data_IF_364864147788
#
_entry.id   IF_364864147788
#
_cell.length_a   1.000
_cell.length_b   1.000
_cell.length_c   1.000
_cell.angle_alpha   90.00
_cell.angle_beta   90.00
_cell.angle_gamma   90.00
#
_symmetry.space_group_name_H-M   'P 1'
#
loop_
_entity.id
_entity.type
_entity.pdbx_description
1 polymer ?
#
# COMPACT_ATOMS: atom_id res chain seq x y z
N UNK A 1 55.88 -16.76 19.71
CA UNK A 1 54.95 -16.34 18.60
C UNK A 1 53.62 -16.39 19.34
N UNK A 2 53.13 -15.55 19.63
CA UNK A 2 51.93 -15.06 20.47
C UNK A 2 50.45 -15.10 19.79
N UNK A 3 49.38 -15.60 20.15
CA UNK A 3 48.68 -16.29 20.12
C UNK A 3 47.36 -15.00 19.59
N UNK A 4 47.52 -14.23 18.12
CA UNK A 4 46.09 -13.78 18.03
C UNK A 4 44.49 -13.72 18.20
N UNK A 5 43.77 -13.11 19.33
CA UNK A 5 42.40 -13.09 19.10
C UNK A 5 41.72 -14.07 20.01
N UNK A 6 41.70 -14.19 21.23
CA UNK A 6 40.34 -13.80 22.01
C UNK A 6 39.83 -12.75 22.03
N UNK A 7 38.87 -12.43 22.01
CA UNK A 7 37.81 -11.14 21.96
C UNK A 7 38.05 -11.15 23.14
N UNK A 8 37.63 -9.98 24.13
CA UNK A 8 36.62 -10.20 25.43
C UNK A 8 35.04 -10.36 25.26
N UNK A 9 34.72 -11.45 25.91
CA UNK A 9 33.18 -10.77 26.01
C UNK A 9 32.87 -10.07 26.30
N UNK A 10 32.10 -8.53 25.94
CA UNK A 10 31.68 -8.07 26.43
C UNK A 10 30.35 -8.31 26.86
N UNK A 11 29.92 -8.73 28.52
CA UNK A 11 29.18 -9.24 28.92
C UNK A 11 28.34 -7.73 28.72
N UNK A 12 27.29 -7.80 27.71
CA UNK A 12 26.19 -7.21 28.00
C UNK A 12 25.23 -7.02 28.73
N UNK A 13 25.66 -6.74 29.94
CA UNK A 13 25.04 -6.80 31.33
C UNK A 13 23.82 -5.44 30.84
N UNK A 14 23.13 -5.46 30.33
CA UNK A 14 21.52 -4.26 30.43
C UNK A 14 20.71 -5.93 30.00
N UNK A 15 19.56 -6.47 30.78
CA UNK A 15 19.01 -7.65 31.36
C UNK A 15 17.98 -7.43 29.77
N UNK A 16 18.11 -7.33 28.63
CA UNK A 16 17.33 -6.79 27.49
C UNK A 16 16.26 -8.44 27.34
N UNK A 17 15.02 -7.76 27.73
CA UNK A 17 13.62 -8.83 28.10
C UNK A 17 13.56 -9.56 27.07
N UNK A 18 13.94 -10.72 26.85
CA UNK A 18 13.92 -11.43 25.89
C UNK A 18 12.44 -11.25 25.04
N UNK A 19 12.42 -11.06 23.83
CA UNK A 19 10.80 -11.27 22.64
C UNK A 19 10.48 -12.19 23.16
N UNK A 20 9.28 -12.59 23.30
CA UNK A 20 8.29 -13.47 23.72
C UNK A 20 8.49 -14.32 22.17
N UNK A 21 8.18 -15.84 22.26
CA UNK A 21 8.09 -16.34 21.30
C UNK A 21 7.35 -16.16 20.33
N UNK A 22 6.09 -15.97 20.33
CA UNK A 22 4.57 -15.86 19.87
C UNK A 22 4.62 -13.92 19.34
N UNK A 23 5.63 -13.16 19.61
CA UNK A 23 5.47 -12.18 19.51
C UNK A 23 5.04 -11.74 17.56
N UNK A 24 3.51 -11.05 17.42
CA UNK A 24 3.53 -11.02 16.33
C UNK A 24 2.85 -11.88 15.80
N UNK A 25 2.80 -12.68 16.56
CA UNK A 25 1.66 -14.36 15.59
C UNK A 25 -0.05 -13.90 15.86
N UNK A 26 -0.71 -14.89 14.83
CA UNK A 26 -1.97 -14.28 15.68
C UNK A 26 -2.54 -14.85 17.05
N UNK A 27 -3.08 -14.02 17.37
CA UNK A 27 -3.27 -13.77 18.98
C UNK A 27 -2.00 -13.90 19.91
N UNK A 28 -0.86 -13.61 19.79
CA UNK A 28 0.14 -13.46 20.67
C UNK A 28 0.59 -11.93 20.96
N UNK A 29 1.69 -11.80 21.03
CA UNK A 29 2.48 -10.77 21.97
C UNK A 29 2.39 -9.64 21.05
N UNK A 30 1.52 -8.78 21.40
CA UNK A 30 1.64 -7.21 20.55
C UNK A 30 2.62 -6.46 21.17
N UNK A 31 2.72 -5.39 20.34
CA UNK A 31 3.89 -4.13 20.32
C UNK A 31 3.30 -3.01 21.90
N UNK A 32 4.53 -3.76 22.70
CA UNK A 32 3.69 -3.31 24.32
C UNK A 32 3.48 -1.68 24.09
N UNK A 33 3.85 -0.81 23.38
CA UNK A 33 3.66 0.59 23.77
C UNK A 33 2.42 1.20 22.71
N UNK A 34 1.98 0.13 22.38
CA UNK A 34 1.32 0.71 20.59
C UNK A 34 0.04 1.63 21.18
N UNK A 35 -0.29 1.91 22.40
CA UNK A 35 -1.34 2.83 22.62
C UNK A 35 -0.80 4.64 22.73
N UNK A 36 1.01 4.25 22.74
CA UNK A 36 1.59 5.09 23.25
C UNK A 36 2.07 6.16 21.36
N UNK A 37 2.62 5.12 20.97
CA UNK A 37 3.00 5.23 19.40
C UNK A 37 2.16 6.57 18.96
N UNK A 38 1.19 6.97 18.58
CA UNK A 38 0.90 8.12 17.94
C UNK A 38 1.16 9.36 18.87
N UNK A 39 0.57 9.44 19.93
CA UNK A 39 1.50 10.89 20.27
C UNK A 39 2.86 10.95 20.54
N UNK A 40 3.56 10.10 20.32
CA UNK A 40 5.19 10.00 20.07
C UNK A 40 5.14 10.60 19.07
N UNK A 41 4.61 10.22 17.66
CA UNK A 41 4.83 10.49 16.52
C UNK A 41 3.94 12.29 16.53
N UNK A 42 3.09 12.44 16.91
CA UNK A 42 2.73 13.92 17.37
C UNK A 42 3.75 14.78 17.50
N UNK A 43 3.92 13.95 18.86
CA UNK A 43 5.30 15.11 19.37
C UNK A 43 6.43 15.17 18.87
N UNK A 44 7.21 13.97 17.88
CA UNK A 44 8.25 14.34 17.17
C UNK A 44 8.12 15.34 15.89
N UNK A 45 6.69 15.41 15.70
CA UNK A 45 5.99 16.47 14.23
C UNK A 45 6.05 17.92 15.04
N UNK A 46 5.99 17.50 16.12
CA UNK A 46 5.92 19.07 17.11
C UNK A 46 4.72 19.56 16.84
N UNK A 47 3.40 18.52 16.82
CA UNK A 47 1.92 18.39 17.06
C UNK A 47 1.77 18.26 18.27
N UNK A 48 0.58 19.10 18.88
CA UNK A 48 -0.07 18.99 20.06
C UNK A 48 -1.21 17.98 20.00
N UNK A 49 -1.83 17.86 18.75
CA UNK A 49 -2.76 17.04 18.72
C UNK A 49 -2.49 15.72 17.58
N UNK A 50 -3.33 14.79 17.46
CA UNK A 50 -3.50 14.30 16.26
C UNK A 50 -3.73 14.76 14.80
N UNK A 51 -3.54 14.18 13.52
CA UNK A 51 -3.69 14.84 12.30
C UNK A 51 -5.28 14.76 12.33
N UNK A 52 -6.08 15.88 11.76
CA UNK A 52 -7.31 15.88 11.32
C UNK A 52 -7.29 14.82 10.40
N UNK A 53 -6.94 14.29 9.59
CA UNK A 53 -7.07 12.89 8.62
C UNK A 53 -5.53 12.45 8.31
N UNK A 54 -5.86 11.30 8.07
CA UNK A 54 -4.43 10.38 8.04
C UNK A 54 -4.51 9.48 6.13
N UNK A 55 -3.74 9.30 5.56
CA UNK A 55 -4.39 8.70 4.30
C UNK A 55 -3.21 7.26 4.72
N UNK A 56 -3.55 5.93 4.92
CA UNK A 56 -2.21 4.89 5.04
C UNK A 56 -2.28 3.87 3.62
N UNK A 57 -1.42 4.17 3.00
CA UNK A 57 -0.73 3.13 1.69
C UNK A 57 -0.68 1.50 2.59
N UNK A 58 -0.92 0.81 2.70
CA UNK A 58 -0.09 -0.39 2.78
C UNK A 58 -0.05 -1.18 1.68
N UNK A 59 1.32 -1.07 1.92
CA UNK A 59 2.64 -1.65 1.08
C UNK A 59 1.83 -3.48 0.33
N UNK A 60 2.09 -3.44 -0.66
CA UNK A 60 2.01 -5.34 -1.19
C UNK A 60 2.54 -6.13 -0.14
N UNK A 61 2.22 -7.36 0.05
CA UNK A 61 2.55 -8.18 0.62
C UNK A 61 3.39 -9.66 -0.37
N UNK A 62 4.33 -9.69 0.09
CA UNK A 62 5.45 -10.61 -1.07
C UNK A 62 4.27 -12.58 -0.90
N UNK A 63 4.40 -12.60 -2.05
CA UNK A 63 3.62 -13.98 -1.49
C UNK A 63 4.99 -15.05 -1.86
N UNK A 64 5.99 -14.56 -3.19
CA UNK A 64 7.36 -15.68 -3.36
C UNK A 64 8.06 -14.46 -3.17
N UNK A 65 9.65 -14.88 -2.94
CA UNK A 65 11.07 -14.68 -2.82
C UNK A 65 11.68 -15.28 -4.05
N UNK A 66 11.77 -14.16 -5.10
CA UNK A 66 12.94 -14.51 -6.27
C UNK A 66 14.13 -15.01 -5.54
N UNK A 67 14.50 -16.63 -6.01
CA UNK A 67 15.83 -17.06 -5.45
C UNK A 67 17.25 -16.48 -5.76
N UNK A 68 17.73 -15.83 -4.90
CA UNK A 68 19.00 -15.51 -4.56
C UNK A 68 19.07 -13.74 -4.45
N UNK A 69 17.95 -13.14 -4.89
CA UNK A 69 17.23 -11.71 -4.46
C UNK A 69 16.38 -11.33 -3.21
N UNK A 70 16.64 -9.98 -3.28
CA UNK A 70 15.40 -9.74 -2.09
C UNK A 70 14.34 -9.41 -2.57
N UNK A 71 13.86 -9.43 -3.59
CA UNK A 71 12.68 -9.08 -4.37
C UNK A 71 11.78 -10.08 -4.53
N UNK A 72 10.44 -9.52 -3.87
CA UNK A 72 9.60 -10.48 -4.05
C UNK A 72 8.55 -10.21 -5.10
N UNK A 73 7.71 -11.11 -5.49
CA UNK A 73 6.54 -11.18 -6.49
C UNK A 73 5.58 -11.38 -5.71
N UNK A 74 4.04 -10.25 -5.91
CA UNK A 74 3.02 -10.24 -5.17
C UNK A 74 1.79 -10.53 -6.05
N UNK A 75 0.74 -11.31 -5.76
CA UNK A 75 -0.45 -11.55 -6.10
C UNK A 75 -1.05 -9.68 -6.58
N UNK A 76 -1.15 -9.04 -5.96
CA UNK A 76 -1.25 -7.48 -5.65
C UNK A 76 -0.33 -6.67 -5.57
N UNK A 77 0.58 -6.08 -6.60
CA UNK A 77 1.36 -5.36 -6.39
C UNK A 77 1.24 -3.60 -6.10
N UNK A 78 -0.25 -3.26 -5.99
CA UNK A 78 -0.42 -1.79 -5.61
C UNK A 78 -0.91 -1.56 -4.37
N UNK A 79 -0.82 -2.59 -3.39
CA UNK A 79 -1.13 -2.60 -2.28
C UNK A 79 -2.59 -2.15 -2.01
N UNK A 80 -2.48 -1.72 -0.71
CA UNK A 80 -4.21 -1.24 -0.12
C UNK A 80 -4.05 0.16 0.85
N UNK A 81 -5.27 0.29 0.94
CA UNK A 81 -5.95 1.76 1.30
C UNK A 81 -6.37 1.47 2.51
N UNK A 82 -6.31 2.48 3.69
CA UNK A 82 -7.11 2.87 4.78
C UNK A 82 -7.11 4.28 5.12
N UNK A 83 -7.89 5.19 5.73
CA UNK A 83 -7.81 6.53 6.43
C UNK A 83 -8.04 6.31 8.35
N UNK A 84 -7.31 7.09 8.55
CA UNK A 84 -7.50 7.51 9.57
C UNK A 84 -8.17 8.94 9.88
N UNK A 85 -8.46 8.99 11.10
CA UNK A 85 -9.11 10.18 11.14
C UNK A 85 -9.76 10.48 12.51
N UNK A 86 -10.39 11.56 13.01
CA UNK A 86 -11.02 11.95 14.33
C UNK A 86 -11.89 12.68 14.00
N UNK A 87 -13.15 11.81 14.50
CA UNK A 87 -14.28 12.38 14.25
C UNK A 87 -15.43 11.96 15.70
N UNK A 88 -15.75 13.47 16.45
CA UNK A 88 -16.40 13.64 17.08
C UNK A 88 -15.43 13.37 18.69
N UNK A 89 -14.20 13.46 18.14
CA UNK A 89 -13.53 13.62 19.86
C UNK A 89 -12.57 11.42 19.48
N UNK A 90 -13.32 10.77 18.57
CA UNK A 90 -13.03 9.59 18.18
C UNK A 90 -12.04 9.26 17.07
N UNK A 91 -11.00 8.33 17.54
CA UNK A 91 -9.82 8.36 16.65
C UNK A 91 -10.08 7.11 16.02
N UNK A 92 -10.28 7.35 14.86
CA UNK A 92 -11.01 6.14 14.12
C UNK A 92 -9.96 5.43 12.85
N UNK A 93 -10.12 4.32 12.60
CA UNK A 93 -9.86 3.68 11.12
C UNK A 93 -10.60 3.47 10.52
N UNK A 94 -11.39 3.95 8.96
CA UNK A 94 -11.87 3.55 8.03
C UNK A 94 -11.47 2.76 7.25
N UNK A 95 -11.97 1.24 7.09
CA UNK A 95 -10.96 0.10 6.23
C UNK A 95 -11.96 -0.38 4.92
N UNK A 96 -11.59 -0.40 3.61
CA UNK A 96 -12.57 -1.17 2.60
C UNK A 96 -12.39 -2.54 2.30
N UNK A 97 -12.73 -3.83 2.40
CA UNK A 97 -12.63 -5.16 2.77
C UNK A 97 -13.41 -5.71 1.49
N UNK A 98 -12.69 -6.72 0.86
CA UNK A 98 -13.39 -7.60 -0.02
C UNK A 98 -14.06 -7.74 0.70
N UNK A 99 -15.63 -8.11 0.26
CA UNK A 99 -16.54 -8.89 0.73
C UNK A 99 -16.24 -10.13 1.28
N UNK A 100 -15.84 -10.73 2.07
CA UNK A 100 -15.91 -12.20 3.00
C UNK A 100 -17.57 -12.53 3.19
N UNK A 101 -17.41 -13.71 3.07
CA UNK A 101 -19.22 -14.48 3.65
C UNK A 101 -19.42 -13.68 5.09
N UNK A 102 -20.75 -12.91 5.28
CA UNK A 102 -20.86 -12.11 6.07
C UNK A 102 -19.88 -10.95 6.83
N UNK A 103 -19.19 -10.58 6.20
CA UNK A 103 -18.26 -9.65 6.32
C UNK A 103 -18.74 -8.09 6.02
N UNK A 104 -18.74 -6.97 6.51
CA UNK A 104 -19.33 -5.77 6.06
C UNK A 104 -17.93 -5.02 5.23
N UNK A 105 -18.23 -4.09 3.73
CA UNK A 105 -17.29 -3.69 3.15
C UNK A 105 -16.71 -2.85 4.01
N UNK A 106 -17.59 -2.00 4.60
CA UNK A 106 -16.45 -0.81 5.00
C UNK A 106 -16.55 -1.00 6.77
N UNK A 107 -15.51 -1.10 7.47
CA UNK A 107 -15.12 -1.18 8.69
C UNK A 107 -14.52 0.10 9.20
N UNK A 108 -14.96 -0.07 10.74
CA UNK A 108 -14.68 1.23 11.72
C UNK A 108 -14.06 0.25 12.84
N UNK A 109 -12.37 0.76 12.98
CA UNK A 109 -11.32 0.15 14.58
C UNK A 109 -10.41 1.44 14.97
N UNK A 110 -10.38 1.40 15.59
CA UNK A 110 -8.89 1.78 16.23
C UNK A 110 -7.61 2.06 15.42
N UNK A 111 -7.23 2.42 15.61
CA UNK A 111 -5.44 3.03 14.79
C UNK A 111 -4.29 2.04 15.46
N UNK A 112 -4.29 1.74 16.96
CA UNK A 112 -4.03 1.15 17.68
C UNK A 112 -4.12 -0.87 17.32
N UNK A 113 -4.88 -1.09 17.23
CA UNK A 113 -5.59 -2.04 16.87
C UNK A 113 -5.37 -2.68 15.19
N UNK A 114 -5.49 -1.76 14.06
CA UNK A 114 -5.18 -1.83 12.73
C UNK A 114 -3.90 -1.85 12.60
N UNK A 115 -2.96 -0.83 13.15
CA UNK A 115 -1.72 -1.24 12.93
C UNK A 115 -0.90 -2.14 13.65
N UNK A 116 -1.32 -2.57 14.57
CA UNK A 116 -0.60 -3.17 16.05
C UNK A 116 -1.57 -4.35 16.66
N UNK A 117 -2.15 -4.39 16.42
CA UNK A 117 -3.05 -5.72 16.76
C UNK A 117 -2.64 -7.05 15.62
N UNK A 118 -2.66 -8.10 17.12
CA UNK A 118 -2.37 -9.42 16.91
C UNK A 118 -3.66 -10.39 16.21
N UNK A 119 -4.92 -9.44 17.03
CA UNK A 119 -6.24 -10.57 17.12
C UNK A 119 -6.83 -10.10 15.62
N UNK A 120 -6.44 -11.68 15.25
CA UNK A 120 -6.83 -11.23 13.25
C UNK A 120 -8.35 -11.73 12.98
N UNK A 121 -8.98 -12.65 14.22
CA UNK A 121 -10.22 -13.01 14.21
C UNK A 121 -11.19 -13.61 13.15
N UNK A 122 -11.97 -13.78 13.00
CA UNK A 122 -13.00 -14.47 11.54
C UNK A 122 -13.01 -12.62 10.70
N UNK A 123 -12.76 -11.75 10.96
CA UNK A 123 -13.27 -10.83 10.58
C UNK A 123 -11.63 -9.94 9.63
N UNK A 124 -12.61 -9.57 8.42
CA UNK A 124 -11.92 -9.21 7.24
C UNK A 124 -11.54 -7.86 7.70
N UNK A 125 -11.56 -7.25 8.77
CA UNK A 125 -11.22 -6.28 9.29
C UNK A 125 -9.17 -6.42 9.11
N UNK A 126 -8.92 -7.60 9.54
CA UNK A 126 -7.44 -7.63 9.77
C UNK A 126 -6.99 -8.06 8.32
N UNK A 127 -7.28 -8.19 7.19
CA UNK A 127 -6.70 -8.91 6.14
C UNK A 127 -5.00 -8.32 5.80
N UNK A 128 -5.00 -6.99 6.16
CA UNK A 128 -3.56 -6.58 6.20
C UNK A 128 -2.70 -6.80 7.10
N UNK A 129 -3.04 -7.17 8.65
CA UNK A 129 -2.10 -7.86 9.45
C UNK A 129 -0.72 -6.96 10.33
N UNK A 130 -1.51 -5.26 9.95
CA UNK A 130 -0.65 -4.48 10.81
C UNK A 130 0.47 -4.29 10.10
N UNK A 131 1.50 -3.83 10.97
CA UNK A 131 2.86 -3.88 11.00
C UNK A 131 4.07 -4.69 10.91
N UNK A 132 3.47 -5.91 11.45
CA UNK A 132 3.83 -7.66 11.04
C UNK A 132 4.19 -7.99 10.40
N UNK A 133 3.24 -7.94 9.63
CA UNK A 133 3.27 -8.31 7.86
C UNK A 133 4.13 -7.56 6.58
N UNK A 134 3.57 -6.21 6.51
CA UNK A 134 3.50 -5.19 5.87
C UNK A 134 4.63 -4.20 6.23
N UNK A 135 5.13 -3.18 5.26
CA UNK A 135 5.30 -1.78 5.76
C UNK A 135 3.94 -0.85 5.55
N UNK A 136 3.95 0.29 5.90
CA UNK A 136 2.69 1.20 5.67
C UNK A 136 3.55 2.54 5.87
N UNK A 137 2.52 3.38 5.18
CA UNK A 137 3.14 4.80 4.90
C UNK A 137 1.80 5.82 5.01
N UNK A 138 1.72 6.58 5.90
CA UNK A 138 0.80 7.39 5.80
C UNK A 138 1.33 8.56 5.89
N UNK A 139 0.17 9.91 4.89
CA UNK A 139 0.11 11.05 4.47
C UNK A 139 -0.93 11.92 5.25
N UNK A 140 -0.70 12.20 6.00
CA UNK A 140 -1.25 13.56 7.53
C UNK A 140 -1.30 14.64 7.00
N UNK A 141 -2.37 14.68 6.88
CA UNK A 141 -3.47 16.51 6.86
C UNK A 141 -3.90 16.64 8.12
N UNK A 142 -2.69 17.60 9.01
CA UNK A 142 -2.81 18.12 10.20
C UNK A 142 -3.84 19.15 10.40
N UNK A 143 -4.59 19.73 9.75
CA UNK A 143 -5.74 20.70 9.93
C UNK A 143 -6.60 20.27 8.91
N UNK A 144 -8.01 20.25 8.67
CA UNK A 144 -9.14 20.04 8.14
C UNK A 144 -10.19 20.80 8.42
N UNK A 145 -10.75 21.57 8.46
CA UNK A 145 -12.04 22.00 8.57
C UNK A 145 -13.18 20.97 9.08
N UNK A 146 -14.16 20.85 10.23
CA UNK A 146 -14.85 19.72 10.84
C UNK A 146 -15.58 19.31 9.72
N UNK A 147 -16.56 20.02 8.79
CA UNK A 147 -17.69 20.11 8.12
C UNK A 147 -16.93 18.84 6.70
N UNK A 148 -15.85 19.00 6.42
CA UNK A 148 -14.83 18.15 5.39
C UNK A 148 -14.84 16.64 5.95
N UNK A 149 -14.41 16.46 7.27
CA UNK A 149 -14.31 14.77 8.02
C UNK A 149 -16.06 14.82 8.00
N UNK A 150 -16.93 15.70 8.41
CA UNK A 150 -18.51 14.84 8.60
C UNK A 150 -18.52 14.41 7.37
N UNK A 151 -18.66 14.75 5.95
CA UNK A 151 -18.95 14.82 4.56
C UNK A 151 -18.45 13.55 4.47
N UNK A 152 -16.98 13.10 4.46
CA UNK A 152 -16.27 11.65 4.09
C UNK A 152 -16.73 10.80 5.22
N UNK A 153 -17.00 11.19 6.70
CA UNK A 153 -17.39 9.92 7.25
C UNK A 153 -19.04 9.56 6.64
N UNK A 154 -19.70 10.53 7.03
CA UNK A 154 -21.11 10.37 5.73
C UNK A 154 -21.05 9.37 5.05
N UNK A 155 -20.13 9.48 3.94
CA UNK A 155 -20.21 8.87 3.02
C UNK A 155 -19.96 7.47 3.35
N UNK A 156 -18.85 7.32 4.43
CA UNK A 156 -18.43 5.55 4.49
C UNK A 156 -19.67 4.91 5.33
N UNK A 157 -20.30 5.80 6.01
CA UNK A 157 -21.62 5.03 6.73
C UNK A 157 -22.57 5.10 6.00
N UNK A 158 -22.75 5.50 4.49
CA UNK A 158 -23.75 5.73 3.49
C UNK A 158 -23.53 4.20 3.03
N UNK A 159 -22.04 4.05 2.61
CA UNK A 159 -21.54 3.00 1.61
C UNK A 159 -21.64 2.08 2.50
N UNK A 160 -21.57 1.47 3.83
CA UNK A 160 -21.98 0.72 4.75
C UNK A 160 -23.36 0.39 4.31
N UNK A 161 -24.47 0.91 4.29
CA UNK A 161 -25.42 0.32 4.04
C UNK A 161 -25.73 -0.04 2.38
N UNK A 162 -25.18 0.41 1.60
CA UNK A 162 -25.74 0.35 -0.19
C UNK A 162 -25.53 -0.90 -0.41
N UNK A 163 -26.74 -1.86 -0.66
CA UNK A 163 -26.51 -2.80 -1.89
C UNK A 163 -25.99 -3.17 -2.80
N UNK A 164 -26.02 -1.93 -3.46
CA UNK A 164 -25.17 -1.54 -4.82
C UNK A 164 -24.13 -1.07 -4.89
N UNK A 165 -23.26 -1.68 -4.08
CA UNK A 165 -21.83 -1.67 -3.84
C UNK A 165 -21.28 -2.77 -3.83
N UNK A 166 -20.22 -2.81 -4.76
CA UNK A 166 -19.60 -3.97 -4.56
C UNK A 166 -17.92 -3.94 -4.87
N UNK A 167 -17.34 -4.78 -4.15
CA UNK A 167 -15.70 -5.12 -3.91
C UNK A 167 -15.29 -6.02 -5.31
N UNK A 168 -14.63 -4.94 -6.40
CA UNK A 168 -13.17 -5.29 -7.57
C UNK A 168 -12.60 -5.13 -7.82
N UNK A 169 -11.43 -6.01 -7.63
CA UNK A 169 -9.77 -4.98 -7.30
C UNK A 169 -9.14 -4.87 -9.08
N UNK A 170 -9.75 -4.98 -10.00
CA UNK A 170 -9.37 -5.28 -11.22
C UNK A 170 -10.49 -4.65 -12.40
N UNK A 171 -11.68 -5.73 -12.22
CA UNK A 171 -12.68 -5.47 -13.48
C UNK A 171 -13.56 -4.11 -13.10
N UNK A 172 -13.24 -3.20 -11.81
CA UNK A 172 -14.51 -1.98 -11.86
C UNK A 172 -14.41 -1.38 -13.07
N UNK A 173 -13.40 -0.87 -13.56
CA UNK A 173 -13.70 0.22 -14.86
C UNK A 173 -14.64 -0.79 -16.07
N UNK A 174 -14.34 -1.67 -16.17
CA UNK A 174 -15.01 -2.34 -17.23
C UNK A 174 -16.25 -2.38 -16.56
N UNK A 175 -16.67 -3.22 -15.55
CA UNK A 175 -18.19 -3.36 -15.18
C UNK A 175 -19.01 -2.04 -15.11
N UNK A 176 -18.21 -1.09 -14.48
CA UNK A 176 -18.87 0.41 -13.90
C UNK A 176 -19.45 0.91 -15.46
N UNK A 177 -18.46 0.74 -16.63
CA UNK A 177 -18.81 0.98 -18.09
C UNK A 177 -19.88 0.22 -18.79
N UNK A 178 -20.17 -0.98 -18.44
CA UNK A 178 -21.33 -2.03 -18.84
C UNK A 178 -22.22 -1.00 -17.84
N UNK A 179 -22.50 -0.97 -16.43
CA UNK A 179 -23.82 0.26 -15.71
C UNK A 179 -24.05 0.99 -16.95
N UNK A 180 -23.62 1.73 -17.73
CA UNK A 180 -24.17 2.45 -18.49
C UNK A 180 -25.42 2.41 -19.53
N UNK A 181 -25.41 0.76 -19.95
CA UNK A 181 -25.34 -0.09 -20.59
C UNK A 181 -26.36 -1.51 -20.02
N UNK A 182 -26.44 -1.37 -19.23
CA UNK A 182 -27.24 -2.12 -17.98
C UNK A 182 -27.59 -1.59 -16.87
N UNK A 183 -28.91 -1.30 -16.53
CA UNK A 183 -28.81 -1.17 -15.92
C UNK A 183 -29.46 -1.99 -14.87
N UNK A 184 -28.86 -2.07 -13.23
CA UNK A 184 -28.80 -2.72 -12.38
C UNK A 184 -27.91 -3.61 -12.00
N UNK A 185 -26.52 -3.03 -12.48
CA UNK A 185 -25.05 -3.81 -12.02
C UNK A 185 -24.65 -2.91 -10.93
N UNK A 186 -24.74 -3.18 -10.03
CA UNK A 186 -23.69 -2.69 -8.97
C UNK A 186 -22.64 -2.10 -9.39
N UNK A 187 -22.28 -0.84 -8.51
CA UNK A 187 -20.85 -0.28 -8.83
C UNK A 187 -19.97 -0.88 -8.11
N UNK A 188 -19.02 -0.98 -9.02
CA UNK A 188 -17.81 -2.40 -8.46
C UNK A 188 -16.27 -0.65 -8.49
N UNK A 189 -16.27 -1.24 -7.25
CA UNK A 189 -14.86 -0.61 -6.66
C UNK A 189 -13.88 -1.49 -6.00
N UNK A 190 -12.53 -1.00 -5.87
CA UNK A 190 -11.99 -1.93 -4.84
C UNK A 190 -11.65 -0.51 -3.62
N UNK A 191 -10.50 -1.21 -2.54
CA UNK A 191 -10.56 -0.28 -1.67
C UNK A 191 -9.60 1.41 -1.76
N UNK A 192 -8.66 1.62 -2.81
CA UNK A 192 -8.59 2.54 -3.17
C UNK A 192 -9.35 3.38 -3.40
N UNK A 193 -10.50 3.12 -4.77
CA UNK A 193 -12.05 3.56 -5.26
C UNK A 193 -12.79 4.42 -4.30
N UNK A 194 -12.96 2.84 -3.61
CA UNK A 194 -14.21 4.03 -2.57
C UNK A 194 -13.51 4.76 -1.13
N UNK A 195 -12.03 4.43 -1.18
CA UNK A 195 -11.65 5.75 0.04
C UNK A 195 -10.94 6.69 -0.75
N UNK A 196 -10.93 6.56 -1.94
CA UNK A 196 -10.53 8.17 -2.61
C UNK A 196 -11.83 9.01 -2.99
N UNK A 197 -13.06 7.95 -3.14
CA UNK A 197 -14.36 8.55 -2.98
C UNK A 197 -14.64 9.69 -1.87
N UNK A 198 -14.56 9.27 -0.25
CA UNK A 198 -14.61 9.57 0.62
C UNK A 198 -13.68 11.10 0.60
N UNK A 199 -12.39 10.84 0.30
CA UNK A 199 -11.65 11.77 0.13
C UNK A 199 -11.65 13.17 -0.72
N UNK A 200 -12.30 12.27 -1.55
CA UNK A 200 -12.77 13.78 -2.88
C UNK A 200 -13.95 14.43 -1.66
N UNK A 201 -14.76 13.70 -0.87
CA UNK A 201 -15.68 14.34 -0.43
C UNK A 201 -15.33 15.30 0.92
N UNK A 202 -14.64 14.76 1.72
CA UNK A 202 -13.18 16.15 2.46
C UNK A 202 -12.31 16.89 1.45
N UNK A 203 -12.87 16.76 0.11
CA UNK A 203 -11.82 18.27 -0.91
C UNK A 203 -10.32 17.64 -0.88
N UNK A 204 -10.18 16.67 0.06
CA UNK A 204 -8.57 16.17 -0.05
C UNK A 204 -7.96 16.26 -0.87
N UNK A 205 -8.82 15.15 -1.83
CA UNK A 205 -8.14 14.78 -3.34
C UNK A 205 -9.39 15.27 -4.57
N UNK A 206 -8.96 15.30 -5.51
CA UNK A 206 -10.14 16.26 -6.57
C UNK A 206 -10.94 14.76 -7.41
N UNK A 207 -10.15 13.81 -7.28
CA UNK A 207 -10.77 12.63 -8.55
C UNK A 207 -10.57 11.09 -7.52
N UNK A 208 -11.59 10.52 -7.49
CA UNK A 208 -11.02 8.90 -7.09
C UNK A 208 -10.13 8.20 -7.99
N UNK A 209 -9.21 7.81 -7.42
CA UNK A 209 -8.49 6.67 -7.95
C UNK A 209 -8.13 5.29 -7.91
N UNK A 210 -8.55 4.33 -8.58
CA UNK A 210 -8.18 3.00 -8.47
C UNK A 210 -6.88 2.04 -7.88
N UNK A 211 -5.82 3.15 -7.78
CA UNK A 211 -4.80 3.07 -7.54
C UNK A 211 -4.29 3.29 -5.97
N UNK A 212 -4.06 2.43 -5.02
CA UNK A 212 -3.45 3.32 -3.65
C UNK A 212 -2.34 4.02 -3.86
N UNK A 213 -1.61 3.68 -3.93
CA UNK A 213 0.15 4.52 -4.29
C UNK A 213 -0.33 6.03 -5.15
N UNK A 214 -1.26 6.19 -5.96
CA UNK A 214 -1.59 6.93 -6.47
C UNK A 214 -2.43 8.31 -6.04
N UNK A 215 -3.35 7.93 -5.10
CA UNK A 215 -3.86 8.84 -3.78
C UNK A 215 -2.66 8.95 -3.11
N UNK A 216 -1.91 8.56 -2.41
CA UNK A 216 -0.99 8.60 -1.49
C UNK A 216 -0.34 10.14 -2.42
N UNK A 217 0.25 10.28 -3.82
CA UNK A 217 1.07 11.05 -4.31
C UNK A 217 0.01 12.38 -4.54
N UNK A 218 -1.29 11.94 -4.90
CA UNK A 218 -1.73 13.04 -5.21
C UNK A 218 -2.02 13.79 -4.20
N UNK A 219 -2.34 13.34 -2.60
CA UNK A 219 -2.38 14.11 -1.70
C UNK A 219 -1.25 14.78 -0.81
N UNK A 220 -0.47 14.09 -1.28
CA UNK A 220 0.92 14.87 -1.48
C UNK A 220 1.72 16.24 -2.43
N UNK A 221 1.49 15.47 -3.42
CA UNK A 221 1.86 16.98 -4.07
C UNK A 221 1.18 17.96 -4.72
N UNK A 222 -0.47 18.18 -4.22
CA UNK A 222 -1.50 18.64 -5.01
C UNK A 222 -1.73 19.31 -3.55
N UNK A 223 -1.37 18.85 -2.28
CA UNK A 223 -2.37 19.70 -0.87
C UNK A 223 -2.13 21.48 -1.07
N UNK A 224 -1.42 22.10 -2.31
CA UNK A 224 -1.73 23.83 -2.07
C UNK A 224 -2.88 23.66 -2.99
N UNK A 225 -3.36 22.63 -3.43
CA UNK A 225 -4.62 22.79 -4.69
C UNK A 225 -5.68 22.11 -4.15
N UNK A 226 -5.66 21.60 -3.00
CA UNK A 226 -6.93 21.31 -1.89
C UNK A 226 -7.46 21.39 -0.96
N UNK A 227 -8.52 21.02 -0.01
CA UNK A 227 -8.89 21.53 0.92
C UNK A 227 -7.45 21.27 2.11
N UNK A 228 -6.47 20.64 1.93
CA UNK A 228 -5.03 21.05 3.14
C UNK A 228 -4.36 22.13 2.85
N UNK A 229 -5.15 23.21 1.91
CA UNK A 229 -4.76 24.35 1.51
C UNK A 229 -2.75 24.69 0.97
N UNK A 230 -1.96 24.06 1.78
CA UNK A 230 -0.82 23.97 2.09
C UNK A 230 -0.01 22.89 1.97
N UNK A 231 1.34 22.36 1.40
CA UNK A 231 2.27 21.47 1.71
C UNK A 231 2.65 21.63 3.27
N UNK A 232 3.18 22.24 3.63
CA UNK A 232 3.47 22.41 5.29
C UNK A 232 2.68 22.16 6.41
N UNK A 233 0.88 21.61 5.66
CA UNK A 233 -0.02 21.24 6.51
C UNK A 233 -0.11 19.56 6.04
N UNK A 234 0.76 19.12 5.99
CA UNK A 234 1.28 17.81 5.54
C UNK A 234 2.74 17.19 5.96
N UNK A 235 2.50 15.92 6.88
CA UNK A 235 3.33 15.20 7.05
C UNK A 235 3.67 13.55 6.41
N UNK A 236 4.21 13.21 6.39
CA UNK A 236 4.42 11.84 5.84
C UNK A 236 5.22 10.75 7.21
N UNK A 237 4.83 9.62 7.35
CA UNK A 237 5.02 8.76 8.52
C UNK A 237 4.65 7.36 7.84
N UNK A 238 6.55 6.84 8.14
CA UNK A 238 6.86 5.64 7.76
C UNK A 238 6.65 4.68 9.11
N UNK A 239 5.52 3.13 8.50
CA UNK A 239 5.91 1.96 9.74
C UNK A 239 6.82 1.35 9.12
N UNK A 240 7.82 0.88 9.30
CA UNK A 240 8.17 -0.17 9.26
C UNK A 240 7.51 -1.45 9.69
N UNK A 241 7.71 -2.39 8.49
CA UNK A 241 7.76 -3.91 9.43
C UNK A 241 8.65 -4.34 10.84
N UNK A 242 7.96 -4.82 11.28
CA UNK A 242 8.44 -5.76 12.28
C UNK A 242 9.87 -6.86 12.04
N UNK A 243 10.51 -7.08 11.30
CA UNK A 243 11.60 -7.95 10.99
C UNK A 243 11.48 -9.49 11.44
N UNK A 244 11.17 -9.24 13.19
CA UNK A 244 12.08 -10.40 13.89
C UNK A 244 10.37 -10.73 14.81
N UNK A 245 9.00 -10.50 14.07
CA UNK A 245 8.25 -10.77 14.46
C UNK A 245 7.57 -12.00 13.82
N UNK A 246 6.75 -12.79 13.79
CA UNK A 246 5.95 -13.63 13.66
C UNK A 246 5.25 -13.71 12.48
N UNK A 247 5.74 -13.88 11.31
CA UNK A 247 4.52 -13.78 10.03
C UNK A 247 3.26 -14.55 10.04
N UNK A 248 2.16 -14.02 10.06
CA UNK A 248 0.98 -15.00 9.94
C UNK A 248 1.29 -15.28 8.19
N UNK A 249 1.53 -14.44 7.63
CA UNK A 249 1.78 -15.16 5.80
C UNK A 249 2.38 -13.96 5.25
N UNK A 250 2.85 -14.65 4.04
CA UNK A 250 3.89 -13.86 2.84
C UNK A 250 5.50 -14.37 3.29
N UNK A 251 5.89 -13.64 2.12
CA UNK A 251 7.31 -14.16 2.71
C UNK A 251 8.18 -12.96 2.89
N UNK A 252 9.89 -12.64 3.62
CA UNK A 252 10.21 -11.77 4.15
C UNK A 252 10.74 -11.50 2.53
N UNK A 253 10.40 -10.65 1.74
CA UNK A 253 11.13 -9.80 0.62
C UNK A 253 10.73 -8.23 0.41
N UNK A 254 11.70 -7.76 -0.33
CA UNK A 254 11.64 -6.26 -0.47
C UNK A 254 10.82 -5.87 -1.99
N UNK A 255 9.68 -5.30 -2.48
CA UNK A 255 8.57 -4.61 -3.14
C UNK A 255 9.03 -3.78 -4.37
N UNK A 256 8.17 -3.87 -5.16
CA UNK A 256 8.58 -2.98 -6.18
C UNK A 256 7.02 -2.71 -5.98
N UNK A 257 7.03 -1.72 -5.77
CA UNK A 257 5.46 -0.82 -5.45
C UNK A 257 4.74 -0.30 -6.95
N UNK A 258 3.66 -0.90 -7.65
CA UNK A 258 3.67 -0.01 -9.00
C UNK A 258 2.95 1.13 -8.47
N UNK A 259 2.57 2.47 -9.15
CA UNK A 259 2.13 3.05 -8.85
C UNK A 259 0.28 3.06 -9.40
N UNK A 260 0.67 2.52 -10.32
CA UNK A 260 -0.27 2.02 -11.64
C UNK A 260 -0.29 1.39 -12.99
N UNK A 261 -1.08 0.74 -13.56
CA UNK A 261 -0.45 -0.11 -14.42
C UNK A 261 0.15 1.21 -15.74
N UNK A 262 1.81 0.64 -16.38
CA UNK A 262 2.43 1.20 -17.08
C UNK A 262 2.72 2.61 -16.77
N UNK A 263 2.81 3.20 -15.67
CA UNK A 263 3.46 4.53 -15.13
C UNK A 263 4.82 3.99 -14.61
N UNK A 264 5.40 3.78 -15.24
CA UNK A 264 6.78 3.32 -15.33
C UNK A 264 7.70 4.59 -14.54
N UNK A 265 8.22 5.68 -14.97
CA UNK A 265 8.42 6.55 -14.68
C UNK A 265 7.86 7.44 -13.53
N UNK A 266 6.71 7.21 -13.29
CA UNK A 266 6.33 7.40 -12.08
C UNK A 266 6.44 6.85 -10.82
N UNK A 267 6.39 5.03 -11.24
CA UNK A 267 6.92 4.48 -10.23
C UNK A 267 8.35 4.34 -9.68
N UNK A 268 8.93 4.97 -10.36
CA UNK A 268 10.66 4.85 -10.44
C UNK A 268 11.06 6.35 -9.68
N UNK A 269 9.86 7.45 -9.77
CA UNK A 269 9.86 8.63 -9.28
C UNK A 269 9.57 8.82 -7.71
N UNK A 270 8.88 7.62 -7.35
CA UNK A 270 8.21 7.19 -6.08
C UNK A 270 8.65 5.69 -5.49
N UNK A 271 9.70 5.14 -6.08
CA UNK A 271 10.10 3.99 -5.76
C UNK A 271 10.25 3.90 -4.28
N UNK A 272 11.11 4.62 -3.67
CA UNK A 272 10.59 4.23 -2.05
C UNK A 272 10.50 5.74 -1.26
N UNK A 273 9.23 5.27 -0.65
CA UNK A 273 8.07 6.57 -0.15
C UNK A 273 8.89 6.99 1.39
N UNK A 274 9.94 5.83 1.70
CA UNK A 274 10.31 6.72 3.13
C UNK A 274 11.37 8.11 2.98
N UNK A 275 11.45 8.13 1.86
CA UNK A 275 12.46 9.43 1.63
C UNK A 275 11.28 11.14 1.92
N UNK A 276 10.33 10.32 1.91
CA UNK A 276 9.40 11.36 1.89
C UNK A 276 8.83 11.42 3.41
N UNK A 277 8.84 10.62 4.62
CA UNK A 277 9.02 10.62 5.77
C UNK A 277 9.12 11.74 6.35
N UNK A 278 8.85 12.52 7.40
CA UNK A 278 9.02 13.03 8.08
C UNK A 278 9.55 12.75 9.71
N UNK A 279 8.44 11.45 10.10
CA UNK A 279 8.73 10.37 11.02
C UNK A 279 8.49 8.85 10.85
N UNK A 280 9.41 8.35 11.69
CA UNK A 280 9.80 6.93 10.95
C UNK A 280 9.05 6.24 12.42
N UNK A 281 8.31 5.57 12.02
CA UNK A 281 7.95 4.08 13.65
C UNK A 281 8.83 3.16 12.84
N UNK A 282 9.59 2.30 14.15
CA UNK A 282 10.40 1.15 13.76
C UNK A 282 10.20 0.17 15.02
N UNK A 283 10.09 -1.39 15.32
CA UNK A 283 10.84 -1.83 16.35
C UNK A 283 11.78 -2.43 16.19
N UNK A 284 12.60 -2.19 16.69
CA UNK A 284 14.09 -2.55 16.98
C UNK A 284 14.25 -4.41 17.31
N UNK A 285 15.10 -4.65 16.47
CA UNK A 285 15.32 -6.53 17.01
C UNK A 285 15.89 -6.67 18.28
N UNK A 286 15.05 -7.56 18.52
CA UNK A 286 15.12 -7.76 20.26
C UNK A 286 14.52 -7.07 21.23
N UNK A 287 13.09 -6.35 20.68
CA UNK A 287 12.53 -5.00 21.57
C UNK A 287 10.78 -5.82 20.63
N UNK A 288 10.14 -5.24 21.72
CA UNK A 288 8.77 -5.46 21.48
C UNK A 288 8.21 -4.01 21.17
N UNK A 289 8.95 -3.12 22.22
CA UNK A 289 8.91 -1.41 22.47
C UNK A 289 8.76 -1.06 20.87
N UNK A 290 7.58 0.15 20.03
CA UNK A 290 8.25 0.65 18.80
C UNK A 290 9.16 2.03 19.49
N UNK A 291 9.93 2.43 18.58
CA UNK A 291 10.45 3.93 18.62
C UNK A 291 10.08 4.57 17.66
N UNK A 292 9.97 6.10 17.97
CA UNK A 292 9.77 6.84 16.73
C UNK A 292 10.69 7.88 16.53
N UNK A 293 10.64 7.92 15.58
CA UNK A 293 12.84 8.73 15.14
C UNK A 293 11.80 10.06 14.27
N UNK A 294 12.31 10.99 14.39
CA UNK A 294 12.24 12.49 13.10
C UNK A 294 13.11 12.06 12.42
N UNK A 295 12.84 12.35 10.92
CA UNK A 295 13.47 12.84 9.99
C UNK A 295 13.64 13.92 9.25
N UNK A 296 14.32 14.68 9.61
CA UNK A 296 14.70 16.09 9.23
C UNK A 296 15.07 16.46 7.66
N UNK A 297 15.93 15.33 7.25
CA UNK A 297 15.57 15.27 5.49
C UNK A 297 15.13 15.02 4.65
N UNK A 298 13.51 15.05 5.05
CA UNK A 298 12.25 14.00 3.92
C UNK A 298 12.07 15.16 3.25
N UNK A 299 12.01 14.16 1.81
CA UNK A 299 12.26 14.96 0.34
C UNK A 299 10.33 15.85 0.47
N UNK A 300 10.47 16.93 0.27
CA UNK A 300 9.13 17.57 0.08
C UNK A 300 8.54 17.71 -1.32
N UNK A 301 7.41 18.18 -1.66
CA UNK A 301 6.24 17.86 -3.18
C UNK A 301 7.69 18.61 -4.40
N UNK A 302 7.76 18.16 -5.35
CA UNK A 302 8.52 18.76 -6.51
C UNK A 302 8.03 19.08 -7.40
N UNK A 303 8.04 20.35 -8.66
CA UNK A 303 7.72 20.84 -9.72
C UNK A 303 7.99 19.64 -10.26
N UNK A 304 9.04 19.24 -10.69
CA UNK A 304 9.67 18.44 -11.59
C UNK A 304 8.63 16.68 -11.79
N UNK A 305 8.09 16.56 -10.06
CA UNK A 305 7.72 15.19 -9.88
C UNK A 305 5.91 15.85 -10.50
N UNK A 306 6.13 16.48 -10.07
CA UNK A 306 4.21 17.61 -10.64
C UNK A 306 3.94 17.17 -12.33
N UNK A 307 5.14 17.59 -12.68
CA UNK A 307 5.68 17.24 -13.82
C UNK A 307 5.33 16.48 -14.80
N UNK A 308 5.96 14.86 -13.82
CA UNK A 308 5.58 13.46 -14.06
C UNK A 308 4.64 12.81 -14.22
N UNK A 309 3.48 13.74 -12.76
CA UNK A 309 2.35 13.46 -12.88
C UNK A 309 1.10 13.94 -13.55
N UNK A 310 2.10 15.12 -14.37
CA UNK A 310 0.77 15.38 -15.55
C UNK A 310 0.24 14.14 -16.74
N UNK A 311 -0.88 14.26 -16.96
CA UNK A 311 -1.50 13.66 -17.96
C UNK A 311 -1.17 13.36 -19.15
N UNK A 312 -0.49 13.96 -19.92
CA UNK A 312 0.65 14.28 -20.64
C UNK A 312 1.41 12.86 -20.66
N UNK A 313 2.43 13.28 -19.63
CA UNK A 313 3.69 12.14 -19.24
C UNK A 313 3.27 10.92 -19.58
N UNK A 314 2.15 10.96 -18.38
CA UNK A 314 1.12 9.11 -18.04
C UNK A 314 0.73 8.78 -19.33
N UNK A 315 -0.07 9.48 -20.19
CA UNK A 315 -0.05 8.83 -21.30
C UNK A 315 0.92 8.74 -22.18
N UNK A 316 2.09 9.67 -22.12
CA UNK A 316 3.37 8.73 -22.92
C UNK A 316 3.82 7.63 -22.06
N UNK A 317 3.95 7.67 -21.11
CA UNK A 317 4.84 6.24 -20.12
C UNK A 317 3.58 5.37 -20.77
N UNK A 318 2.29 4.94 -20.72
CA UNK A 318 1.40 4.28 -20.90
C UNK A 318 1.96 3.53 -22.35
N UNK A 319 1.76 4.26 -23.13
CA UNK A 319 2.31 4.25 -24.44
C UNK A 319 3.30 3.42 -25.20
N UNK A 320 4.51 3.97 -24.50
CA UNK A 320 5.77 3.43 -24.33
C UNK A 320 5.90 2.10 -23.87
N UNK A 321 5.55 2.02 -22.57
CA UNK A 321 5.39 0.63 -22.15
C UNK A 321 4.58 -0.49 -22.86
N UNK A 322 3.56 0.25 -23.23
CA UNK A 322 2.46 -0.86 -23.51
C UNK A 322 2.89 -1.46 -25.42
N UNK A 323 3.97 -0.37 -25.78
CA UNK A 323 4.64 -0.87 -26.90
C UNK A 323 5.71 -1.55 -26.87
N UNK A 324 6.59 -1.17 -25.85
CA UNK A 324 7.41 -1.85 -25.56
C UNK A 324 7.56 -3.51 -24.91
N UNK A 325 6.14 -3.78 -24.08
CA UNK A 325 5.29 -5.22 -23.87
C UNK A 325 5.47 -5.84 -25.12
N UNK A 326 4.03 -5.37 -25.67
CA UNK A 326 3.96 -5.50 -27.49
C UNK A 326 5.19 -6.25 -27.97
N UNK A 327 6.12 -5.07 -27.79
CA UNK A 327 7.57 -5.94 -28.73
C UNK A 327 8.05 -6.83 -28.39
N UNK A 328 8.40 -6.96 -26.55
CA UNK A 328 9.14 -8.10 -26.07
C UNK A 328 7.90 -9.55 -26.27
N UNK A 329 6.74 -9.22 -26.04
CA UNK A 329 5.62 -10.17 -26.07
C UNK A 329 5.59 -11.15 -27.14
N UNK A 330 5.49 -10.46 -28.53
CA UNK A 330 6.11 -10.96 -30.02
C UNK A 330 7.36 -11.37 -30.45
N UNK A 331 8.39 -10.92 -29.77
CA UNK A 331 9.85 -11.40 -29.90
C UNK A 331 9.46 -13.03 -29.31
N UNK A 332 9.09 -12.86 -27.59
CA UNK A 332 9.27 -14.11 -26.76
C UNK A 332 8.09 -15.12 -27.45
N UNK A 333 6.89 -15.02 -28.20
CA UNK A 333 5.99 -15.59 -28.79
C UNK A 333 6.52 -16.45 -29.79
N UNK A 334 7.53 -15.25 -30.66
CA UNK A 334 8.20 -16.00 -31.99
C UNK A 334 9.66 -16.72 -31.49
N UNK A 335 10.00 -16.80 -30.61
CA UNK A 335 10.99 -17.33 -30.52
C UNK A 335 10.58 -18.65 -29.87
N UNK A 336 9.26 -18.87 -28.78
CA UNK A 336 8.64 -20.20 -28.58
C UNK A 336 8.33 -20.53 -29.30
N UNK A 337 7.57 -20.10 -30.77
CA UNK A 337 7.05 -20.73 -31.59
C UNK A 337 7.98 -21.13 -32.75
N UNK A 338 9.17 -20.57 -32.58
CA UNK A 338 10.12 -21.30 -33.75
C UNK A 338 10.98 -22.54 -32.91
N UNK A 339 10.97 -22.23 -31.44
CA UNK A 339 11.72 -23.63 -30.39
C UNK A 339 10.34 -25.29 -30.67
N UNK A 340 9.63 -25.09 -30.60
CA UNK A 340 8.30 -25.74 -30.70
C UNK A 340 7.23 -26.03 -31.84
N UNK A 341 8.00 -25.21 -33.13
CA UNK A 341 7.40 -25.36 -34.45
C UNK A 341 8.13 -25.18 -35.24
N UNK A 342 9.50 -25.46 -35.15
CA UNK A 342 10.44 -25.49 -36.34
C UNK A 342 10.14 -25.07 -37.66
N UNK A 343 9.90 -24.65 -38.44
CA UNK A 343 9.41 -24.48 -39.93
C UNK A 343 9.82 -25.54 -41.10
N UNK A 344 10.08 -26.65 -40.53
CA UNK A 344 11.03 -27.33 -41.18
C UNK A 344 10.44 -29.20 -41.03
N UNK A 345 9.59 -29.19 -40.41
CA UNK A 345 8.68 -30.37 -39.99
C UNK A 345 7.50 -30.42 -40.93
N UNK A 346 6.88 -29.45 -41.95
CA UNK A 346 5.78 -29.84 -42.68
C UNK A 346 6.10 -29.89 -44.10
N UNK A 347 7.46 -29.77 -44.27
CA UNK A 347 7.94 -29.99 -45.63
C UNK A 347 8.24 -31.80 -45.76
N UNK A 348 6.90 -32.38 -46.17
CA UNK A 348 7.65 -33.93 -47.04
C UNK A 348 6.15 -34.92 -46.83
N UNK A 349 5.13 -34.29 -47.37
CA UNK A 349 4.33 -35.60 -48.11
C UNK A 349 3.65 -34.32 -49.13
N UNK A 350 3.56 -34.43 -50.67
CA UNK A 350 2.90 -34.09 -51.23
C UNK A 350 3.40 -35.04 -53.02
N UNK A 351 4.27 -35.20 -52.98
CA UNK A 351 5.40 -35.64 -54.43
C UNK A 351 5.21 -37.29 -54.68
N UNK A 352 4.88 -38.23 -53.14
CA UNK A 352 5.10 -39.88 -53.89
C UNK A 352 3.50 -40.26 -53.66
N UNK A 353 2.88 -39.97 -55.44
CA UNK A 353 1.31 -40.04 -55.75
C UNK A 353 0.98 -40.13 -57.23
N UNK A 354 2.47 -39.80 -57.72
CA UNK A 354 2.17 -40.09 -59.27
C UNK A 354 3.13 -40.98 -59.66
N UNK A 355 1.90 -41.93 -60.04
CA UNK A 355 3.01 -43.24 -60.40
C UNK A 355 1.07 -44.33 -60.65
N UNK A 356 1.20 -43.63 -62.06
CA UNK A 356 -0.10 -44.98 -62.77
C UNK A 356 -0.01 -44.13 -64.16
#
# INVERSE_FOLDING_TARGET
TSDPRERPDMDDGDGAAKVPGDFGSEGGTEISNKDSVFADIDRVLGRGKPPALEYILVSPAATFRIPFTDYGLYYNSYGHAALRYNYQGRDIIMNITGKKIDARMVQFTTPGEFLYGTNYGDTALWDQKGCYNRNMFGVRVEELPAENIERMHRYFTELEKREDASFNIIFSPVVNAFRYLFPGISEAGNCARWTSEGLMRSGVVTNPSLWPKSIFINIFENAAHTAAGSSSNINVVSYRRVRHANRSYGVDASGIEAVAPLQSLRSFAYLNLEWFANAIVEVPSGSTKAKVLKQDNACGPSRLRNYINSFGVIAVSVLVTGLLVRKNTRALTTRIAQRYWPRGRFKRRADDGAGS
#
